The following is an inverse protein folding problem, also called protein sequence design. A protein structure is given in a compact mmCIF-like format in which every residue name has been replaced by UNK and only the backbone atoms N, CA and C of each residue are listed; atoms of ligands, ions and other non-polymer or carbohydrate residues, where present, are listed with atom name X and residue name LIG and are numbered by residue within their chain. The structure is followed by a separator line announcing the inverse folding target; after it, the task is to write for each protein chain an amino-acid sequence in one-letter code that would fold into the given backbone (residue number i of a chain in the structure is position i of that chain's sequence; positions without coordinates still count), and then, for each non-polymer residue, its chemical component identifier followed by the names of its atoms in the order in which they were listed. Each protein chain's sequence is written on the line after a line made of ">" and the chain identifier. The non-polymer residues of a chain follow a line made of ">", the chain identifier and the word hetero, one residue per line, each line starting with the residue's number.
data_IF_670118913635
#
_entry.id   IF_670118913635
#
_cell.length_a   1.000
_cell.length_b   1.000
_cell.length_c   1.000
_cell.angle_alpha   90.00
_cell.angle_beta   90.00
_cell.angle_gamma   90.00
#
_symmetry.space_group_name_H-M   'P 1'
#
loop_
_entity.id
_entity.type
_entity.pdbx_description
1 polymer ?
#
# COMPACT_ATOMS: atom_id res chain seq x y z
N UNK A 1 2.24 8.28 -19.62
CA UNK A 1 3.47 7.70 -18.78
C UNK A 1 4.21 8.75 -18.01
N UNK A 2 4.61 9.09 -17.08
CA UNK A 2 5.07 10.04 -16.32
C UNK A 2 6.25 9.15 -15.49
N UNK A 3 7.89 9.29 -15.88
CA UNK A 3 8.63 8.37 -15.47
C UNK A 3 8.85 8.79 -14.00
N UNK A 4 8.57 8.59 -12.63
CA UNK A 4 9.13 8.24 -11.39
C UNK A 4 10.46 7.64 -11.05
N UNK A 5 10.96 8.70 -10.08
CA UNK A 5 12.66 8.14 -9.57
C UNK A 5 11.80 6.78 -8.54
N UNK A 6 13.28 6.08 -8.10
CA UNK A 6 13.35 5.24 -6.74
C UNK A 6 13.15 5.93 -5.73
N UNK A 7 13.06 5.06 -4.85
CA UNK A 7 13.64 5.76 -3.04
C UNK A 7 14.81 6.25 -3.22
N UNK A 8 15.76 5.64 -3.80
CA UNK A 8 17.64 5.58 -3.73
C UNK A 8 17.96 6.50 -4.53
N UNK A 9 16.75 7.32 -5.60
CA UNK A 9 17.22 8.65 -6.15
C UNK A 9 16.38 10.23 -5.78
N UNK A 10 15.66 9.80 -4.72
CA UNK A 10 15.27 11.14 -3.84
C UNK A 10 15.59 10.76 -2.77
N UNK A 11 15.14 13.03 -1.91
CA UNK A 11 15.55 12.77 -0.68
C UNK A 11 13.88 12.86 -0.24
N UNK A 12 13.76 12.63 1.20
CA UNK A 12 11.95 12.67 1.96
C UNK A 12 12.18 11.92 3.42
N UNK A 13 11.04 11.38 3.38
CA UNK A 13 11.19 10.36 4.65
C UNK A 13 10.03 9.23 4.48
N UNK A 14 10.30 8.10 4.98
CA UNK A 14 9.45 6.86 4.95
C UNK A 14 8.74 7.16 6.79
N UNK A 15 7.59 6.42 6.72
CA UNK A 15 6.88 6.03 7.75
C UNK A 15 6.56 4.65 7.46
N UNK A 16 7.30 4.04 8.94
CA UNK A 16 7.07 2.41 9.27
C UNK A 16 6.02 2.06 9.99
N UNK A 17 5.61 0.78 9.87
CA UNK A 17 4.38 -0.05 10.65
C UNK A 17 4.80 0.63 11.88
N UNK A 18 5.76 0.82 12.70
CA UNK A 18 6.11 1.22 14.20
C UNK A 18 5.90 2.67 14.40
N UNK A 19 5.56 3.22 12.95
CA UNK A 19 4.88 4.88 13.50
C UNK A 19 5.82 5.72 13.56
N UNK A 20 7.35 4.87 13.02
CA UNK A 20 8.23 5.80 13.14
C UNK A 20 8.83 6.17 11.70
N UNK A 21 9.00 7.81 11.69
CA UNK A 21 9.19 8.81 10.76
C UNK A 21 10.78 8.55 10.74
N UNK A 22 11.28 7.98 9.37
CA UNK A 22 12.44 7.64 8.89
C UNK A 22 13.08 8.88 8.01
N UNK A 23 14.22 9.02 7.68
CA UNK A 23 15.04 9.93 6.95
C UNK A 23 15.20 9.03 5.43
N UNK A 24 14.94 9.40 4.72
CA UNK A 24 15.79 8.96 3.28
C UNK A 24 16.33 9.61 2.79
N UNK A 25 17.50 9.58 2.40
CA UNK A 25 18.86 10.40 1.36
C UNK A 25 18.73 9.84 0.00
N UNK A 26 19.23 10.54 -0.44
CA UNK A 26 19.59 9.99 -2.04
C UNK A 26 21.10 9.14 -1.85
N UNK A 27 20.98 7.88 -2.49
CA UNK A 27 22.14 7.74 -2.80
C UNK A 27 22.43 7.38 -4.13
N UNK A 28 21.73 7.61 -5.08
CA UNK A 28 21.80 7.77 -6.05
C UNK A 28 21.56 8.65 -7.11
N UNK A 29 22.15 8.95 -8.72
CA UNK A 29 21.44 9.85 -9.55
C UNK A 29 20.00 9.57 -10.19
N UNK A 30 19.73 10.26 -10.31
CA UNK A 30 18.14 10.06 -10.94
C UNK A 30 18.78 9.70 -12.33
N UNK A 31 17.65 8.32 -13.03
CA UNK A 31 18.43 7.95 -14.45
C UNK A 31 17.81 9.19 -15.24
N UNK A 32 18.12 9.48 -16.79
CA UNK A 32 17.81 11.20 -17.10
C UNK A 32 16.14 10.64 -17.44
N UNK A 33 15.73 12.00 -17.48
CA UNK A 33 14.31 11.70 -18.00
C UNK A 33 13.48 11.43 -16.75
N UNK A 34 13.81 11.22 -15.48
CA UNK A 34 13.04 10.77 -14.64
C UNK A 34 13.08 11.69 -13.37
N UNK A 35 11.75 12.00 -12.43
CA UNK A 35 11.45 12.84 -11.58
C UNK A 35 11.01 12.18 -10.57
N UNK A 36 11.17 12.80 -9.15
CA UNK A 36 10.60 13.12 -8.30
C UNK A 36 9.15 13.15 -8.13
N UNK A 37 8.38 12.25 -7.84
CA UNK A 37 7.17 12.00 -7.64
C UNK A 37 6.27 13.61 -7.13
N UNK A 38 6.83 14.06 -6.53
CA UNK A 38 6.56 15.45 -5.75
C UNK A 38 6.60 16.48 -6.78
N UNK A 39 7.99 16.35 -7.40
CA UNK A 39 8.09 16.99 -8.21
C UNK A 39 6.97 16.94 -9.95
N UNK A 40 7.01 15.82 -9.93
CA UNK A 40 5.54 15.58 -11.18
C UNK A 40 4.61 15.88 -10.51
N UNK A 41 4.06 16.20 -9.51
CA UNK A 41 2.82 16.58 -8.78
C UNK A 41 2.90 18.17 -8.93
N UNK A 42 3.80 18.88 -8.78
CA UNK A 42 3.36 20.18 -8.72
C UNK A 42 3.65 20.70 -9.93
N UNK A 43 4.88 20.32 -10.55
CA UNK A 43 4.60 21.06 -12.01
C UNK A 43 3.74 20.80 -12.87
N UNK A 44 2.75 19.81 -12.52
CA UNK A 44 1.33 19.25 -12.87
C UNK A 44 0.38 20.42 -12.48
N UNK A 45 0.90 20.54 -10.98
CA UNK A 45 -0.37 22.01 -10.42
C UNK A 45 -0.35 23.01 -11.01
N UNK A 46 1.16 23.68 -11.28
CA UNK A 46 1.42 24.78 -11.90
C UNK A 46 0.80 24.65 -13.37
N UNK A 47 1.39 24.01 -14.47
CA UNK A 47 0.27 23.88 -15.37
C UNK A 47 -1.35 23.98 -15.58
N UNK A 48 -1.88 23.23 -14.20
CA UNK A 48 -3.46 23.62 -14.21
C UNK A 48 -3.85 24.74 -13.35
N UNK A 49 -2.91 26.13 -13.21
CA UNK A 49 -3.10 27.41 -12.93
C UNK A 49 -2.76 27.59 -11.45
N UNK A 50 -2.17 26.08 -10.96
CA UNK A 50 -1.79 26.51 -9.35
C UNK A 50 -0.37 27.48 -8.93
N UNK A 51 -0.45 27.97 -8.34
CA UNK A 51 0.74 28.83 -7.78
C UNK A 51 1.59 28.06 -7.10
N UNK A 52 1.91 26.78 -6.93
CA UNK A 52 2.96 26.15 -5.77
C UNK A 52 3.86 26.10 -6.27
N UNK A 53 5.02 25.91 -5.29
CA UNK A 53 6.66 25.94 -5.22
C UNK A 53 6.80 24.59 -6.00
N UNK A 54 7.43 24.29 -6.40
CA UNK A 54 8.16 22.77 -7.11
C UNK A 54 8.53 22.40 -5.80
N UNK A 55 8.28 20.95 -5.46
CA UNK A 55 8.47 20.14 -4.40
C UNK A 55 9.88 20.30 -4.03
N UNK A 56 9.34 20.37 -2.43
CA UNK A 56 11.10 20.22 -2.04
C UNK A 56 10.66 19.23 -0.53
N UNK A 57 10.84 18.36 -0.39
CA UNK A 57 10.42 17.48 1.00
C UNK A 57 11.08 18.38 2.31
N UNK A 58 11.63 18.59 2.69
CA UNK A 58 12.02 19.34 4.06
C UNK A 58 10.92 20.23 4.03
N UNK A 59 10.57 21.25 2.90
CA UNK A 59 9.75 22.26 3.42
C UNK A 59 7.79 21.21 3.67
N UNK A 60 7.93 20.36 2.82
CA UNK A 60 6.56 19.64 2.86
C UNK A 60 6.55 18.95 3.98
N UNK A 61 7.92 18.03 4.67
CA UNK A 61 7.67 17.78 5.86
C UNK A 61 7.64 18.57 7.40
N UNK A 62 7.75 20.45 6.91
CA UNK A 62 7.87 21.09 8.03
C UNK A 62 5.82 21.39 7.69
N UNK A 63 5.77 21.44 6.92
CA UNK A 63 4.17 21.79 6.65
C UNK A 63 3.52 20.67 6.92
N UNK A 64 4.02 19.65 6.91
CA UNK A 64 3.28 18.54 7.62
C UNK A 64 3.09 18.68 9.30
N UNK A 65 4.38 19.08 10.21
CA UNK A 65 4.62 19.31 11.11
C UNK A 65 3.79 20.30 11.65
N UNK A 66 3.60 21.46 10.78
CA UNK A 66 2.59 22.47 11.16
C UNK A 66 0.92 21.79 11.26
N UNK A 67 0.58 21.15 10.03
CA UNK A 67 -0.85 20.79 9.88
C UNK A 67 -1.10 19.69 10.94
N UNK A 68 0.04 19.26 11.12
CA UNK A 68 -0.55 17.55 11.63
C UNK A 68 -0.41 17.75 13.62
N UNK A 69 -1.05 17.69 14.12
CA UNK A 69 -0.29 18.32 16.01
C UNK A 69 0.42 16.23 16.47
N UNK A 70 0.07 15.29 15.65
CA UNK A 70 1.33 14.67 16.07
C UNK A 70 2.79 14.44 15.53
N UNK A 71 2.51 15.15 14.28
CA UNK A 71 3.99 15.44 13.84
C UNK A 71 5.43 16.34 14.15
N UNK A 72 4.05 17.27 14.99
CA UNK A 72 4.74 18.69 15.43
C UNK A 72 6.01 19.20 15.75
N UNK A 73 6.65 17.80 16.47
CA UNK A 73 8.01 18.20 16.90
C UNK A 73 9.16 16.75 15.54
N UNK A 74 8.84 16.91 14.59
CA UNK A 74 9.71 16.21 13.55
C UNK A 74 10.15 17.10 13.20
N UNK A 75 11.13 17.31 12.77
CA UNK A 75 12.15 18.17 12.10
C UNK A 75 13.40 17.10 11.26
N UNK A 76 13.60 17.71 10.30
CA UNK A 76 14.68 16.92 9.29
C UNK A 76 15.96 16.34 9.94
N UNK A 77 16.31 17.68 11.23
CA UNK A 77 17.70 17.21 12.10
C UNK A 77 17.06 16.66 13.18
N UNK A 78 15.69 16.59 13.50
CA UNK A 78 15.54 15.96 14.88
C UNK A 78 15.20 14.16 14.42
N UNK A 79 15.29 13.95 12.89
CA UNK A 79 14.64 12.28 12.77
C UNK A 79 16.26 11.65 13.03
N UNK A 80 17.56 12.30 12.56
CA UNK A 80 18.86 11.51 13.41
C UNK A 80 19.61 10.17 12.40
N UNK A 81 19.49 9.65 12.83
CA UNK A 81 19.92 8.40 11.63
C UNK A 81 18.72 7.02 12.39
N UNK A 82 18.02 7.57 13.08
CA UNK A 82 17.15 6.45 13.47
C UNK A 82 15.74 6.81 13.61
N UNK A 83 15.49 8.00 13.01
CA UNK A 83 13.69 8.38 12.93
C UNK A 83 13.07 8.75 14.32
N UNK A 84 11.90 9.32 14.24
CA UNK A 84 11.16 9.43 15.65
C UNK A 84 9.60 8.37 15.43
N UNK A 85 9.75 8.18 16.09
CA UNK A 85 7.89 7.65 16.68
C UNK A 85 6.48 8.78 16.70
N UNK A 86 5.78 8.72 15.68
CA UNK A 86 5.04 10.12 16.23
C UNK A 86 3.72 9.48 16.86
N UNK A 87 3.15 10.16 18.08
CA UNK A 87 3.18 11.33 18.13
C UNK A 87 4.89 12.08 18.73
N UNK A 88 4.95 13.17 18.21
CA UNK A 88 6.25 13.65 18.40
C UNK A 88 5.86 14.77 19.50
N UNK A 89 5.96 15.35 20.43
CA UNK A 89 6.58 16.53 20.79
C UNK A 89 6.80 17.80 20.26
N UNK A 90 6.51 18.89 20.50
CA UNK A 90 7.40 20.45 20.16
C UNK A 90 8.92 20.22 20.84
N UNK A 91 9.06 19.68 21.64
CA UNK A 91 10.38 19.43 22.24
C UNK A 91 11.47 17.99 21.36
N UNK A 92 10.75 17.57 20.82
CA UNK A 92 11.29 16.73 19.64
C UNK A 92 11.51 14.66 20.53
N UNK A 93 10.33 15.04 21.89
CA UNK A 93 10.34 13.44 22.68
C UNK A 93 9.14 12.79 21.57
N UNK A 94 9.84 11.68 21.06
CA UNK A 94 9.01 10.75 20.34
C UNK A 94 7.85 9.60 21.58
N UNK A 95 7.16 9.13 21.14
CA UNK A 95 6.06 8.14 21.67
C UNK A 95 6.44 6.77 21.24
N UNK A 96 6.84 6.23 21.82
CA UNK A 96 7.70 4.66 22.06
C UNK A 96 6.03 3.73 21.77
N UNK A 97 5.20 4.07 23.26
CA UNK A 97 3.96 3.01 23.50
C UNK A 97 3.00 4.12 23.32
N UNK A 98 1.48 3.75 22.02
CA UNK A 98 0.85 4.97 22.16
C UNK A 98 -0.20 4.38 23.66
N UNK A 99 -0.97 5.32 24.09
CA UNK A 99 -2.16 4.95 25.73
C UNK A 99 -1.23 4.78 26.53
N UNK A 100 -0.11 4.53 27.01
CA UNK A 100 0.68 3.75 27.76
C UNK A 100 -0.56 4.02 29.26
N UNK A 101 -1.08 5.33 29.64
CA UNK A 101 -1.74 5.56 30.33
C UNK A 101 -3.04 5.82 30.62
N UNK A 102 -3.50 6.26 29.59
CA UNK A 102 -4.75 6.36 29.24
C UNK A 102 -5.15 7.09 27.44
N UNK A 103 -6.87 6.55 27.32
CA UNK A 103 -6.97 7.06 25.88
C UNK A 103 -7.00 8.12 25.95
N UNK A 104 -7.00 9.24 24.68
CA UNK A 104 -7.59 10.63 25.26
C UNK A 104 -8.99 10.85 25.02
N UNK A 105 -9.93 10.19 24.51
CA UNK A 105 -11.20 10.06 25.04
C UNK A 105 -11.89 9.42 25.75
N UNK A 106 -10.94 9.21 26.86
CA UNK A 106 -11.58 8.01 28.25
C UNK A 106 -11.13 6.36 27.40
N UNK A 107 -12.44 5.96 28.02
CA UNK A 107 -12.62 4.27 28.03
C UNK A 107 -13.61 4.10 26.85
N UNK A 108 -12.52 3.38 25.99
CA UNK A 108 -13.03 2.46 24.78
C UNK A 108 -14.38 2.00 24.64
N UNK A 109 -15.35 2.47 23.49
CA UNK A 109 -16.65 2.20 23.77
C UNK A 109 -16.89 1.10 22.73
N UNK A 110 -17.11 -0.15 23.56
CA UNK A 110 -17.25 -1.54 22.34
C UNK A 110 -18.61 -1.23 21.83
N UNK A 111 -18.91 -1.48 20.46
CA UNK A 111 -20.04 -1.46 19.71
C UNK A 111 -20.44 -3.04 19.30
N UNK A 112 -21.55 -3.92 19.59
CA UNK A 112 -21.89 -4.81 18.99
C UNK A 112 -22.32 -4.01 17.40
N UNK A 113 -22.06 -5.13 16.38
CA UNK A 113 -22.45 -4.99 14.94
C UNK A 113 -23.29 -6.41 14.67
N UNK A 114 -24.39 -6.56 14.20
CA UNK A 114 -24.78 -7.72 13.27
C UNK A 114 -23.65 -7.71 12.07
N UNK A 115 -23.46 -9.07 11.78
CA UNK A 115 -23.10 -9.35 10.38
C UNK A 115 -24.30 -9.12 9.73
N UNK A 116 -24.02 -8.49 8.61
CA UNK A 116 -25.22 -8.60 7.28
C UNK A 116 -24.60 -9.09 6.28
N UNK A 117 -25.00 -9.87 5.26
CA UNK A 117 -24.11 -10.31 4.04
C UNK A 117 -25.05 -9.01 2.92
N UNK A 118 -23.48 -8.88 2.14
CA UNK A 118 -23.99 -7.54 1.21
C UNK A 118 -25.13 -7.50 0.21
N UNK A 119 -25.75 -6.87 -0.04
CA UNK A 119 -26.96 -6.84 -0.97
C UNK A 119 -25.88 -7.46 -2.62
N UNK A 120 -25.02 -6.96 -2.41
CA UNK A 120 -24.47 -7.00 -4.16
C UNK A 120 -24.17 -9.15 -3.67
N UNK A 121 -23.69 -9.75 -2.69
CA UNK A 121 -23.34 -11.12 -2.67
C UNK A 121 -24.65 -11.49 -2.79
N UNK A 122 -26.14 -11.28 -1.88
CA UNK A 122 -27.29 -11.74 -2.03
C UNK A 122 -27.59 -11.70 -3.18
N UNK A 123 -27.70 -10.48 -4.08
CA UNK A 123 -28.46 -10.39 -5.56
C UNK A 123 -27.81 -11.43 -6.48
N UNK A 124 -26.67 -11.26 -6.39
CA UNK A 124 -25.30 -12.35 -7.05
C UNK A 124 -25.47 -13.82 -7.19
N UNK A 125 -25.54 -14.14 -6.24
CA UNK A 125 -25.85 -15.36 -5.38
C UNK A 125 -26.04 -16.87 -6.46
N UNK A 126 -26.83 -16.67 -7.26
CA UNK A 126 -27.80 -17.24 -7.82
C UNK A 126 -26.70 -17.59 -9.57
N UNK A 127 -26.19 -16.73 -9.48
CA UNK A 127 -25.54 -16.65 -11.22
C UNK A 127 -24.08 -17.06 -10.88
N UNK A 128 -23.54 -15.95 -9.67
CA UNK A 128 -21.68 -16.16 -9.18
C UNK A 128 -22.00 -16.37 -7.64
N UNK A 129 -21.87 -18.14 -7.87
CA UNK A 129 -22.09 -18.75 -6.23
C UNK A 129 -21.06 -18.51 -5.47
N UNK A 130 -19.88 -18.14 -5.99
CA UNK A 130 -18.27 -18.76 -5.68
C UNK A 130 -17.82 -17.20 -5.12
N UNK A 131 -17.08 -17.47 -4.13
CA UNK A 131 -16.12 -16.49 -3.77
C UNK A 131 -15.21 -15.88 -4.19
N UNK A 132 -14.68 -14.92 -4.71
CA UNK A 132 -13.68 -14.89 -4.65
C UNK A 132 -12.98 -13.92 -3.82
N UNK A 133 -11.47 -14.58 -3.28
CA UNK A 133 -10.80 -14.01 -2.76
C UNK A 133 -9.37 -13.70 -2.91
N UNK A 134 -8.64 -12.49 -3.09
CA UNK A 134 -7.38 -12.78 -3.24
C UNK A 134 -6.10 -12.62 -2.08
N UNK A 135 -5.34 -13.54 -2.71
CA UNK A 135 -4.16 -13.83 -1.17
C UNK A 135 -2.40 -12.56 -2.20
N UNK A 136 -1.73 -12.29 -1.21
CA UNK A 136 -0.33 -12.20 -2.02
C UNK A 136 0.59 -12.94 -1.53
N UNK A 137 1.52 -12.88 -2.76
CA UNK A 137 2.63 -13.85 -2.71
C UNK A 137 4.00 -13.66 -1.84
N UNK A 138 4.58 -13.60 -1.71
CA UNK A 138 6.02 -12.85 -0.78
C UNK A 138 6.72 -12.76 -1.95
N UNK A 139 6.44 -13.03 -3.10
CA UNK A 139 8.02 -13.01 -4.40
C UNK A 139 7.62 -11.67 -4.86
N UNK A 140 5.93 -11.18 -4.39
CA UNK A 140 6.15 -9.89 -5.69
C UNK A 140 5.46 -8.89 -4.78
N UNK A 141 5.64 -7.77 -5.48
CA UNK A 141 5.18 -6.77 -4.66
C UNK A 141 3.54 -6.17 -5.14
N UNK A 142 2.64 -5.88 -4.89
CA UNK A 142 1.20 -5.53 -4.86
C UNK A 142 1.12 -6.06 -6.52
N UNK A 143 0.98 -5.39 -7.76
CA UNK A 143 0.61 -5.93 -9.06
C UNK A 143 1.43 -6.17 -9.86
N UNK A 144 2.73 -6.72 -9.05
CA UNK A 144 3.98 -7.18 -9.46
C UNK A 144 5.03 -6.02 -10.69
N UNK A 145 4.40 -5.25 -10.85
CA UNK A 145 5.06 -4.17 -11.77
C UNK A 145 6.65 -3.82 -11.89
N UNK A 146 6.97 -4.04 -10.52
CA UNK A 146 8.70 -3.93 -10.65
C UNK A 146 9.44 -4.91 -10.35
N UNK A 147 8.89 -6.10 -9.41
CA UNK A 147 8.93 -7.33 -9.23
C UNK A 147 9.13 -8.62 -10.02
N UNK A 148 8.11 -8.40 -10.69
CA UNK A 148 7.94 -9.12 -12.48
C UNK A 148 9.55 -8.88 -12.95
N UNK A 149 9.96 -7.83 -13.30
CA UNK A 149 11.55 -7.61 -13.63
C UNK A 149 12.34 -7.37 -13.12
N UNK A 150 12.63 -8.89 -12.40
CA UNK A 150 13.35 -9.18 -11.55
C UNK A 150 13.43 -10.77 -11.20
N UNK A 151 14.92 -11.15 -11.02
CA UNK A 151 14.48 -12.75 -10.60
C UNK A 151 13.47 -13.47 -9.59
N UNK A 152 12.71 -12.74 -9.38
CA UNK A 152 11.46 -13.24 -8.53
C UNK A 152 10.43 -14.01 -9.45
N UNK A 153 10.39 -13.05 -10.93
CA UNK A 153 9.79 -13.91 -12.15
C UNK A 153 10.40 -15.17 -11.97
N UNK A 154 11.11 -15.59 -11.52
CA UNK A 154 11.42 -17.31 -11.92
C UNK A 154 11.19 -18.02 -10.80
N UNK A 155 10.43 -17.57 -9.88
CA UNK A 155 10.53 -18.02 -8.62
C UNK A 155 8.49 -18.52 -9.30
N UNK A 156 7.99 -17.10 -9.19
CA UNK A 156 6.65 -16.85 -9.53
C UNK A 156 6.63 -16.52 -10.78
N UNK A 157 5.72 -16.62 -11.77
CA UNK A 157 5.65 -15.80 -13.47
C UNK A 157 4.56 -15.80 -13.61
N UNK A 158 3.50 -16.50 -13.20
CA UNK A 158 1.73 -16.44 -12.98
C UNK A 158 0.85 -16.64 -11.95
N UNK A 159 -0.08 -15.32 -12.47
CA UNK A 159 -1.20 -15.61 -11.34
C UNK A 159 -2.20 -16.81 -11.61
N UNK A 160 -2.19 -17.76 -10.69
CA UNK A 160 -2.69 -19.10 -10.55
C UNK A 160 -4.25 -19.22 -9.70
N UNK A 161 -4.64 -19.43 -9.96
CA UNK A 161 -6.22 -19.99 -9.50
C UNK A 161 -6.60 -21.30 -8.63
N UNK A 162 -6.31 -20.96 -7.12
CA UNK A 162 -6.02 -21.47 -5.96
C UNK A 162 -7.97 -22.43 -5.89
N UNK A 163 -8.26 -23.55 -6.40
CA UNK A 163 -10.35 -24.03 -5.96
C UNK A 163 -9.97 -25.49 -5.02
N UNK A 164 -10.57 -24.99 -3.95
CA UNK A 164 -10.84 -26.80 -3.06
C UNK A 164 -11.22 -27.80 -4.21
N UNK A 165 -11.01 -29.01 -3.94
CA UNK A 165 -11.12 -30.47 -4.41
C UNK A 165 -12.40 -30.34 -5.10
N UNK A 166 -13.77 -30.25 -3.94
CA UNK A 166 -14.81 -30.20 -4.23
C UNK A 166 -15.46 -29.42 -5.06
N UNK A 167 -14.90 -28.48 -4.75
CA UNK A 167 -15.45 -27.15 -5.95
C UNK A 167 -14.79 -27.69 -7.62
N UNK A 168 -13.48 -28.05 -7.56
CA UNK A 168 -13.01 -28.58 -8.72
C UNK A 168 -13.68 -29.49 -9.44
N UNK A 169 -13.97 -30.65 -8.74
CA UNK A 169 -14.82 -32.02 -8.80
C UNK A 169 -16.02 -31.53 -9.66
N UNK A 170 -17.02 -30.87 -8.87
CA UNK A 170 -17.79 -30.22 -9.55
C UNK A 170 -17.93 -29.43 -10.66
N UNK A 171 -16.71 -29.20 -11.36
CA UNK A 171 -16.82 -28.53 -12.07
C UNK A 171 -15.61 -28.90 -12.99
N UNK A 172 -15.25 -30.39 -13.19
CA UNK A 172 -14.79 -30.78 -13.74
C UNK A 172 -13.12 -30.32 -14.27
N UNK A 173 -13.21 -29.57 -12.94
CA UNK A 173 -11.44 -28.60 -13.12
C UNK A 173 -10.06 -29.72 -12.41
N UNK A 174 -8.98 -29.56 -13.14
CA UNK A 174 -7.75 -30.27 -12.28
C UNK A 174 -6.58 -29.55 -12.55
N UNK A 175 -5.76 -28.87 -11.68
CA UNK A 175 -4.49 -28.82 -11.53
C UNK A 175 -3.84 -28.63 -12.99
N UNK A 176 -3.51 -27.94 -13.62
CA UNK A 176 -2.88 -27.04 -14.88
C UNK A 176 -3.94 -27.19 -16.10
N UNK A 177 -5.09 -27.47 -15.81
CA UNK A 177 -6.01 -26.57 -16.50
C UNK A 177 -6.30 -25.08 -15.97
N UNK A 178 -6.87 -24.61 -17.57
CA UNK A 178 -7.14 -22.86 -17.62
C UNK A 178 -8.76 -22.95 -17.53
N UNK A 179 -8.70 -22.52 -16.24
CA UNK A 179 -10.01 -21.75 -16.30
C UNK A 179 -10.59 -20.45 -16.60
N UNK A 180 -12.31 -20.37 -16.74
CA UNK A 180 -12.25 -18.54 -17.07
C UNK A 180 -13.75 -18.51 -15.60
N UNK A 181 -12.78 -17.23 -15.06
CA UNK A 181 -12.87 -16.41 -13.68
C UNK A 181 -14.29 -15.55 -14.21
N UNK A 182 -15.32 -15.35 -14.41
CA UNK A 182 -15.80 -14.18 -14.87
C UNK A 182 -16.99 -13.79 -13.62
N UNK A 183 -17.23 -12.16 -13.66
CA UNK A 183 -18.12 -11.60 -12.93
C UNK A 183 -19.15 -10.95 -13.69
N UNK A 184 -20.43 -9.68 -13.09
CA UNK A 184 -21.16 -9.19 -13.56
C UNK A 184 -20.10 -7.78 -13.87
N UNK A 185 -18.94 -7.99 -14.02
CA UNK A 185 -18.16 -6.73 -13.92
C UNK A 185 -16.42 -7.16 -14.68
N UNK A 186 -16.56 -8.44 -15.14
CA UNK A 186 -15.43 -8.63 -16.37
C UNK A 186 -15.03 -10.21 -15.89
N UNK A 187 -14.01 -10.86 -17.02
CA UNK A 187 -13.82 -11.78 -17.02
C UNK A 187 -11.82 -12.31 -17.08
N UNK A 188 -11.97 -12.98 -16.76
CA UNK A 188 -10.13 -12.95 -16.27
C UNK A 188 -9.92 -14.91 -17.06
N UNK A 189 -8.70 -15.26 -17.74
CA UNK A 189 -8.33 -16.88 -17.57
C UNK A 189 -7.24 -17.05 -16.66
N UNK A 190 -7.49 -18.23 -15.76
CA UNK A 190 -6.10 -18.28 -15.28
C UNK A 190 -6.01 -19.74 -14.63
N UNK A 191 -5.10 -20.17 -15.09
CA UNK A 191 -4.43 -21.63 -14.50
C UNK A 191 -4.71 -22.18 -13.23
N UNK A 192 -5.58 -23.40 -12.78
CA UNK A 192 -5.73 -24.28 -11.98
C UNK A 192 -4.98 -24.92 -11.01
N UNK A 193 -4.64 -24.41 -9.98
CA UNK A 193 -4.41 -25.29 -8.81
C UNK A 193 -5.18 -25.89 -7.67
N UNK A 194 -5.24 -27.35 -7.88
CA UNK A 194 -6.68 -27.64 -7.08
C UNK A 194 -5.81 -28.10 -5.54
N UNK A 195 -6.24 -27.18 -4.00
CA UNK A 195 -5.67 -27.66 -3.29
C UNK A 195 -7.04 -27.57 -1.84
N UNK A 196 -6.79 -27.97 -1.34
CA UNK A 196 -7.83 -28.10 0.52
C UNK A 196 -6.59 -26.78 1.53
N UNK A 197 -5.96 -26.19 1.25
CA UNK A 197 -4.84 -24.82 1.70
C UNK A 197 -5.60 -23.70 2.09
#
# INVERSE_FOLDING_TARGET
>A
VLPGTTFLEKDGTFTNTERRVQRVNRAAKPLPGTKPDGVIVTEMMQKLGYNQPIYDADQVLAEIADVVPFFKGITRERLGKFGLQWPVKEDGTDTKILHQKEFKLGKGRIKYFDWKESNEIEKNKKDFPLILTTSRVLQHYNAATMTKRTKNIKIVDEDILLIHPNDAKNRDLNTGNIARLYSGRGEVSLKVEVTDR
#
